data_IF_400578626703
#
_entry.id   IF_400578626703
#
_cell.length_a   1.000
_cell.length_b   1.000
_cell.length_c   1.000
_cell.angle_alpha   90.00
_cell.angle_beta   90.00
_cell.angle_gamma   90.00
#
_symmetry.space_group_name_H-M   'P 1'
#
loop_
_entity.id
_entity.type
_entity.pdbx_description
1 polymer ?
#
# COMPACT_ATOMS: atom_id res chain seq x y z
N UNK A 1 5.70 20.80 5.85
CA UNK A 1 5.16 20.92 4.53
C UNK A 1 4.70 19.88 3.66
N UNK A 2 3.64 20.17 3.04
CA UNK A 2 3.20 18.75 2.19
C UNK A 2 4.39 18.54 0.99
N UNK A 3 4.34 17.05 0.93
CA UNK A 3 5.59 17.13 -0.18
C UNK A 3 5.05 16.69 -1.83
N UNK A 4 4.27 15.69 -1.50
CA UNK A 4 2.90 15.35 -2.92
C UNK A 4 1.48 14.45 -2.34
N UNK A 5 1.26 14.46 -3.83
CA UNK A 5 0.20 13.25 -3.46
C UNK A 5 0.07 12.38 -4.74
N UNK A 6 -0.12 11.28 -4.45
CA UNK A 6 -0.21 10.08 -5.74
C UNK A 6 -1.99 9.95 -5.88
N UNK A 7 -2.70 10.47 -7.07
CA UNK A 7 -4.04 10.10 -7.13
C UNK A 7 -4.93 8.68 -7.87
N UNK A 8 -3.46 7.87 -7.48
CA UNK A 8 -4.09 6.42 -7.49
C UNK A 8 -3.54 5.24 -6.71
N UNK A 9 -3.91 4.07 -6.50
CA UNK A 9 -3.18 2.91 -6.24
C UNK A 9 -1.87 3.40 -6.00
N UNK A 10 -1.01 2.60 -5.31
CA UNK A 10 0.49 2.94 -5.10
C UNK A 10 0.94 1.66 -4.55
N UNK A 11 2.55 1.26 -4.53
CA UNK A 11 3.61 0.36 -3.76
C UNK A 11 2.88 0.93 -2.06
N UNK A 12 2.69 1.80 -1.73
CA UNK A 12 2.51 1.62 -0.36
C UNK A 12 0.86 1.56 -0.28
N UNK A 13 0.12 1.58 -0.87
CA UNK A 13 -1.40 1.28 -0.55
C UNK A 13 -1.63 -0.15 -0.71
N UNK A 14 -0.77 -0.85 -1.79
CA UNK A 14 -0.54 -2.50 -1.47
C UNK A 14 0.01 -2.93 -0.22
N UNK A 15 1.03 -1.97 0.11
CA UNK A 15 1.83 -2.46 1.77
C UNK A 15 0.59 -2.46 2.32
N UNK A 16 0.23 -1.27 2.12
CA UNK A 16 -1.41 -1.16 3.41
C UNK A 16 -2.21 -2.11 3.49
N UNK A 17 -2.49 -2.38 2.32
CA UNK A 17 -3.48 -3.68 2.33
C UNK A 17 -2.94 -4.98 2.94
N UNK A 18 -2.09 -5.46 2.79
CA UNK A 18 -1.56 -6.54 3.18
C UNK A 18 -1.26 -6.34 4.39
N UNK A 19 -0.61 -5.42 5.37
CA UNK A 19 -0.48 -4.99 6.89
C UNK A 19 -1.45 -4.87 7.14
N UNK A 20 -2.99 -4.29 6.59
CA UNK A 20 -4.16 -4.38 7.74
C UNK A 20 -5.65 -5.03 7.17
N UNK A 21 -4.59 -6.02 6.26
CA UNK A 21 -5.72 -6.74 5.58
C UNK A 21 -7.11 -6.01 4.67
N UNK A 22 -7.19 -4.93 4.68
CA UNK A 22 -8.07 -4.00 4.08
C UNK A 22 -7.85 -3.93 2.91
N UNK A 23 -8.71 -4.48 1.55
CA UNK A 23 -8.18 -4.25 -0.02
C UNK A 23 -8.58 -2.91 -0.41
N UNK A 24 -7.83 -2.59 -0.57
CA UNK A 24 -8.06 -0.92 -1.26
C UNK A 24 -8.19 -0.61 -2.17
N UNK A 25 -7.34 -1.32 -3.42
CA UNK A 25 -7.47 -1.67 -4.84
C UNK A 25 -9.13 -2.16 -5.19
N UNK A 26 -9.88 -2.88 -4.22
CA UNK A 26 -10.88 -4.32 -4.56
C UNK A 26 -12.05 -2.68 -4.13
N UNK A 27 -11.93 -2.25 -2.83
CA UNK A 27 -12.94 -0.91 -2.16
C UNK A 27 -12.79 0.03 -3.40
N UNK A 28 -11.73 0.90 -3.46
CA UNK A 28 -11.42 1.79 -4.85
C UNK A 28 -12.02 1.67 -6.16
N UNK A 29 -12.03 0.73 -6.59
CA UNK A 29 -12.80 -0.07 -7.89
C UNK A 29 -13.97 -0.06 -7.55
N UNK A 30 -15.13 -0.25 -6.54
CA UNK A 30 -16.23 -0.52 -6.13
C UNK A 30 -17.17 1.23 -6.28
N UNK A 31 -16.01 1.88 -5.10
CA UNK A 31 -16.30 3.03 -5.24
C UNK A 31 -16.47 4.05 -6.95
N UNK A 32 -15.75 3.57 -7.67
CA UNK A 32 -15.44 4.22 -8.95
C UNK A 32 -16.60 4.07 -9.55
N UNK A 33 -17.48 3.31 -9.43
CA UNK A 33 -19.09 2.32 -10.12
C UNK A 33 -20.06 3.02 -9.53
N UNK A 34 -19.72 3.89 -8.32
CA UNK A 34 -20.59 4.69 -7.57
C UNK A 34 -21.22 4.27 -5.83
N UNK A 35 -20.34 3.26 -5.28
CA UNK A 35 -20.96 2.73 -4.03
C UNK A 35 -20.17 3.54 -3.25
N UNK A 36 -20.71 3.68 -2.12
CA UNK A 36 -20.23 4.31 -0.67
C UNK A 36 -19.34 3.66 0.04
N UNK A 37 -18.86 3.70 0.87
CA UNK A 37 -18.18 2.99 2.11
C UNK A 37 -18.84 2.21 2.95
N UNK A 38 -20.13 2.33 3.19
CA UNK A 38 -21.01 2.14 4.34
C UNK A 38 -21.96 0.48 3.44
N UNK A 39 -22.23 0.88 2.08
CA UNK A 39 -22.78 0.07 1.10
C UNK A 39 -21.32 -1.45 1.12
N UNK A 40 -20.33 -1.16 1.33
CA UNK A 40 -19.18 -2.25 0.82
C UNK A 40 -19.04 -3.37 2.02
N UNK A 41 -19.04 -4.22 2.30
CA UNK A 41 -18.95 -5.39 3.39
C UNK A 41 -17.05 -5.38 3.21
N UNK A 42 -17.05 -5.50 4.66
CA UNK A 42 -15.42 -5.73 5.24
C UNK A 42 -15.41 -7.20 4.81
N UNK A 43 -14.57 -7.63 3.70
CA UNK A 43 -14.07 -9.07 3.26
C UNK A 43 -13.70 -10.07 4.50
N UNK A 44 -12.82 -9.53 5.73
CA UNK A 44 -12.44 -10.02 6.35
C UNK A 44 -13.09 -10.52 7.86
N UNK A 45 -14.05 -9.35 8.32
CA UNK A 45 -14.76 -9.38 9.55
C UNK A 45 -15.86 -10.23 8.75
N UNK A 46 -16.39 -9.89 7.47
CA UNK A 46 -17.65 -10.13 6.55
C UNK A 46 -18.75 -9.41 8.05
N UNK A 47 -18.85 -8.65 9.07
CA UNK A 47 -20.36 -8.00 9.81
C UNK A 47 -19.88 -6.70 10.02
N UNK A 48 -18.84 -6.07 9.72
CA UNK A 48 -18.63 -4.41 9.35
C UNK A 48 -18.34 -4.26 8.16
N UNK A 49 -19.35 -2.74 7.80
CA UNK A 49 -18.79 -2.02 6.31
C UNK A 49 -17.30 -1.49 6.48
N UNK A 50 -17.12 -0.82 5.06
CA UNK A 50 -15.50 -0.77 5.06
C UNK A 50 -15.22 0.90 5.49
N UNK A 51 -16.85 1.33 5.91
CA UNK A 51 -16.68 2.78 6.66
C UNK A 51 -15.88 2.58 7.96
N UNK A 52 -14.67 2.05 8.15
CA UNK A 52 -13.85 1.83 9.45
C UNK A 52 -12.56 2.43 9.02
N UNK A 53 -11.77 2.45 10.02
CA UNK A 53 -10.35 2.79 9.93
C UNK A 53 -9.50 1.36 10.73
N UNK A 54 -8.71 0.71 10.12
CA UNK A 54 -8.11 -0.84 11.01
C UNK A 54 -7.58 -0.53 11.73
N UNK A 55 -7.65 -1.09 12.85
CA UNK A 55 -7.26 -1.04 13.88
C UNK A 55 -6.30 -2.21 14.15
N UNK A 56 -4.60 -2.31 14.18
CA UNK A 56 -3.78 -3.05 14.23
C UNK A 56 -3.10 -3.93 15.87
N UNK A 57 -2.79 -5.05 16.24
CA UNK A 57 -2.28 -5.25 17.76
C UNK A 57 -0.72 -5.67 17.24
N UNK A 58 -0.57 -5.18 15.82
CA UNK A 58 0.93 -6.15 15.86
C UNK A 58 1.89 -4.80 15.03
N UNK A 59 3.04 -5.05 14.66
CA UNK A 59 3.78 -4.63 13.83
C UNK A 59 3.91 -4.53 12.53
N UNK A 60 4.16 -3.75 11.17
CA UNK A 60 4.47 -4.53 10.54
C UNK A 60 5.75 -3.86 9.71
N UNK A 61 6.48 -4.37 9.07
CA UNK A 61 8.33 -4.12 8.86
C UNK A 61 8.42 -4.26 7.21
N UNK A 62 9.11 -3.29 6.46
CA UNK A 62 8.88 -3.65 4.91
C UNK A 62 10.72 -2.85 4.80
N UNK A 63 11.52 -3.87 4.20
CA UNK A 63 12.83 -3.83 3.95
C UNK A 63 12.64 -3.82 2.26
N UNK A 64 13.05 -2.67 1.31
CA UNK A 64 13.72 -2.95 -0.05
C UNK A 64 14.70 -3.36 0.03
N UNK A 65 14.18 -4.50 -1.15
CA UNK A 65 15.43 -5.09 -1.52
C UNK A 65 16.36 -4.67 -3.16
N UNK A 66 17.23 -4.50 -2.66
CA UNK A 66 18.30 -4.37 -3.84
C UNK A 66 19.32 -5.60 -4.31
N UNK A 67 19.64 -5.74 -5.71
CA UNK A 67 20.35 -6.37 -6.08
C UNK A 67 21.67 -5.65 -7.33
N UNK A 68 22.79 -4.65 -6.09
CA UNK A 68 23.73 -3.78 -6.44
C UNK A 68 25.05 -4.95 -7.19
N UNK A 69 24.78 -5.67 -6.90
CA UNK A 69 25.84 -7.21 -7.27
C UNK A 69 25.22 -7.50 -8.65
N UNK A 70 24.60 -7.05 -9.58
CA UNK A 70 24.52 -7.39 -10.93
C UNK A 70 24.78 -6.08 -11.62
N UNK A 71 25.00 -5.03 -10.80
CA UNK A 71 25.85 -3.35 -11.20
C UNK A 71 26.80 -2.87 -10.68
N UNK A 72 28.19 -3.32 -11.31
CA UNK A 72 29.30 -3.00 -10.12
C UNK A 72 29.91 -1.80 -10.64
N UNK A 73 29.43 -0.98 -11.66
CA UNK A 73 29.42 0.21 -12.26
C UNK A 73 28.62 1.13 -11.74
N UNK A 74 27.03 0.96 -11.05
CA UNK A 74 26.54 1.78 -10.50
C UNK A 74 26.85 2.17 -9.14
N UNK A 75 26.43 3.61 -8.94
CA UNK A 75 26.42 3.69 -7.50
C UNK A 75 26.10 3.54 -6.43
N UNK A 76 25.99 2.51 -5.01
CA UNK A 76 24.91 2.04 -4.53
C UNK A 76 24.62 3.00 -3.74
N UNK A 77 25.02 4.24 -3.14
CA UNK A 77 24.47 5.21 -2.67
C UNK A 77 23.19 5.81 -2.87
N UNK A 78 21.99 5.36 -1.53
CA UNK A 78 20.69 5.93 -1.26
C UNK A 78 20.86 7.62 -2.09
N UNK A 79 19.81 7.63 -2.56
CA UNK A 79 19.34 9.27 -2.87
C UNK A 79 17.62 8.95 -2.89
N UNK A 80 16.80 10.22 -3.37
CA UNK A 80 15.56 10.51 -3.93
C UNK A 80 14.71 9.37 -4.98
N UNK A 81 15.87 9.25 -6.05
CA UNK A 81 15.48 8.06 -6.80
C UNK A 81 15.48 7.06 -6.30
N UNK A 82 14.63 6.08 -6.86
CA UNK A 82 14.27 4.64 -6.69
C UNK A 82 15.42 3.76 -7.00
N UNK A 83 16.36 2.88 -6.23
CA UNK A 83 17.21 2.07 -6.71
C UNK A 83 16.65 0.44 -6.52
N UNK A 84 15.94 -0.04 -5.64
CA UNK A 84 15.43 -1.06 -5.24
C UNK A 84 14.65 -2.07 -6.30
N UNK A 85 14.96 -2.90 -6.09
CA UNK A 85 14.11 -3.87 -7.38
C UNK A 85 13.09 -4.48 -7.14
N UNK A 86 12.97 -4.59 -5.21
CA UNK A 86 11.46 -5.30 -4.82
C UNK A 86 11.29 -4.83 -2.80
N UNK A 87 10.84 -5.44 -2.91
CA UNK A 87 10.79 -4.76 -0.79
C UNK A 87 10.47 -6.36 -0.43
#
# INVERSE_FOLDING_TARGET
VVIEMNPRVSRSSALASKATGFPIAKIAAKLAVGYTLDEIRNDITRVTPASFEPTIDYVVTKIPRFTFEKFPQADPTLTTQMKSVGE
#
